data_IF_231762377965
#
_entry.id   IF_231762377965
#
_cell.length_a   1.000
_cell.length_b   1.000
_cell.length_c   1.000
_cell.angle_alpha   90.00
_cell.angle_beta   90.00
_cell.angle_gamma   90.00
#
_symmetry.space_group_name_H-M   'P 1'
#
loop_
_entity.id
_entity.type
_entity.pdbx_description
1 polymer ?
#
# COMPACT_ATOMS: atom_id res chain seq x y z
N UNK A 1 14.49 -9.72 16.82
CA UNK A 1 15.72 -9.18 17.60
C UNK A 1 16.64 -8.70 16.37
N UNK A 2 16.50 -8.89 14.97
CA UNK A 2 16.71 -7.65 14.34
C UNK A 2 16.95 -5.91 14.13
N UNK A 3 15.28 -5.68 14.44
CA UNK A 3 15.05 -4.16 14.68
C UNK A 3 15.89 -3.60 16.48
N UNK A 4 15.84 -4.45 17.11
CA UNK A 4 16.92 -3.89 17.93
C UNK A 4 17.93 -3.48 18.00
N UNK A 5 18.73 -4.64 16.97
CA UNK A 5 19.99 -4.34 16.35
C UNK A 5 20.53 -3.11 15.66
N UNK A 6 19.30 -2.78 14.69
CA UNK A 6 19.22 -1.57 14.15
C UNK A 6 19.45 -0.33 15.07
N UNK A 7 18.21 -0.18 15.65
CA UNK A 7 18.16 0.66 17.19
C UNK A 7 19.69 0.98 17.31
N UNK A 8 20.51 0.14 17.86
CA UNK A 8 21.41 0.14 18.71
C UNK A 8 22.55 0.79 17.53
N UNK A 9 22.54 -0.20 17.02
CA UNK A 9 23.87 0.53 15.66
C UNK A 9 24.00 2.35 15.25
N UNK A 10 22.21 2.53 15.33
CA UNK A 10 21.77 3.93 14.67
C UNK A 10 22.60 4.94 16.11
N UNK A 11 21.93 4.58 17.05
CA UNK A 11 22.29 5.33 18.27
C UNK A 11 23.96 5.64 18.29
N UNK A 12 24.54 4.17 18.38
CA UNK A 12 26.25 3.83 18.48
C UNK A 12 26.99 4.99 18.02
N UNK A 13 26.13 5.03 16.19
CA UNK A 13 27.03 5.45 15.20
C UNK A 13 26.50 7.01 15.71
N UNK A 14 25.45 7.83 16.10
CA UNK A 14 25.23 9.12 16.41
C UNK A 14 26.58 9.64 17.75
N UNK A 15 26.28 8.96 18.14
CA UNK A 15 27.09 9.21 19.34
C UNK A 15 28.52 9.21 19.23
N UNK A 16 29.05 8.11 18.55
CA UNK A 16 30.39 8.07 17.71
C UNK A 16 30.84 9.13 16.78
N UNK A 17 29.61 9.71 16.30
CA UNK A 17 29.93 11.04 15.14
C UNK A 17 29.87 12.14 15.86
N UNK A 18 29.32 12.43 16.86
CA UNK A 18 29.06 13.44 18.09
C UNK A 18 30.53 13.97 18.83
N UNK A 19 31.04 12.47 19.26
CA UNK A 19 32.31 12.68 20.32
C UNK A 19 33.50 13.00 18.95
N UNK A 20 33.33 12.12 17.68
CA UNK A 20 34.29 12.47 17.23
C UNK A 20 34.33 14.48 16.56
N UNK A 21 33.07 14.53 16.38
CA UNK A 21 32.84 15.85 15.88
C UNK A 21 33.51 17.52 16.72
N UNK A 22 33.25 16.76 18.31
CA UNK A 22 34.13 17.68 19.37
C UNK A 22 35.04 17.29 19.57
N UNK A 23 35.77 16.31 19.21
CA UNK A 23 37.10 16.07 19.17
C UNK A 23 38.12 16.94 17.86
N UNK A 24 37.32 16.48 16.80
CA UNK A 24 37.73 17.82 15.12
C UNK A 24 37.85 19.11 15.71
N UNK A 25 36.33 19.39 16.38
CA UNK A 25 36.40 21.02 17.07
C UNK A 25 37.62 21.36 18.04
N UNK A 26 37.88 20.70 18.48
CA UNK A 26 39.25 20.56 19.88
C UNK A 26 40.71 20.74 19.32
N UNK A 27 40.90 20.20 17.97
CA UNK A 27 41.60 19.65 17.94
C UNK A 27 42.24 20.98 16.65
N UNK A 28 41.86 21.80 16.69
CA UNK A 28 41.26 23.33 15.87
C UNK A 28 41.41 23.05 14.33
N UNK A 29 40.59 22.21 13.96
CA UNK A 29 40.05 21.87 12.52
C UNK A 29 38.68 23.24 12.01
N UNK A 30 39.76 23.61 10.71
CA UNK A 30 39.09 24.33 9.95
C UNK A 30 37.92 24.89 10.28
N UNK A 31 37.27 25.88 10.28
CA UNK A 31 35.69 26.39 10.15
C UNK A 31 34.64 26.27 8.81
N UNK A 32 35.93 25.84 7.51
CA UNK A 32 35.65 26.16 6.44
C UNK A 32 35.25 24.37 5.48
N UNK A 33 35.94 23.67 6.32
CA UNK A 33 35.36 21.83 5.60
C UNK A 33 35.23 21.35 6.99
N UNK A 34 34.34 20.50 7.57
CA UNK A 34 33.87 19.70 8.70
C UNK A 34 33.42 18.38 7.51
N UNK A 35 34.73 17.03 8.19
CA UNK A 35 34.34 16.30 6.91
C UNK A 35 33.28 15.20 8.09
N UNK A 36 33.42 15.31 9.15
CA UNK A 36 32.24 14.51 10.55
C UNK A 36 31.26 14.36 9.93
N UNK A 37 30.30 15.62 9.60
CA UNK A 37 29.16 15.60 9.62
C UNK A 37 28.24 14.52 8.25
N UNK A 38 29.44 15.08 7.14
CA UNK A 38 29.13 14.43 5.73
C UNK A 38 29.24 12.77 6.22
N UNK A 39 30.41 12.33 6.91
CA UNK A 39 30.78 10.91 7.29
C UNK A 39 29.87 10.11 7.94
N UNK A 40 29.44 11.24 8.97
CA UNK A 40 28.62 10.21 9.56
C UNK A 40 27.32 10.17 9.47
N UNK A 41 26.28 11.43 8.45
CA UNK A 41 25.26 11.37 7.65
C UNK A 41 25.47 10.14 6.91
N UNK A 42 26.21 9.89 6.29
CA UNK A 42 26.50 8.33 5.24
C UNK A 42 26.07 7.58 6.27
N UNK A 43 26.71 6.89 7.05
CA UNK A 43 27.26 6.32 8.01
C UNK A 43 25.35 5.49 8.72
N UNK A 44 24.70 6.53 8.96
CA UNK A 44 23.45 6.76 9.29
C UNK A 44 22.63 6.15 8.23
N UNK A 45 23.04 7.08 7.05
CA UNK A 45 22.12 6.09 6.46
C UNK A 45 22.50 5.38 5.58
N UNK A 46 23.37 4.28 5.59
CA UNK A 46 24.01 3.39 5.21
C UNK A 46 23.04 2.18 6.06
N UNK A 47 23.28 2.42 7.39
CA UNK A 47 22.57 1.76 8.43
C UNK A 47 21.18 1.78 8.31
N UNK A 48 20.15 3.25 8.01
CA UNK A 48 18.94 3.42 8.08
C UNK A 48 18.19 2.55 6.72
N UNK A 49 18.94 2.74 5.79
CA UNK A 49 18.69 2.23 3.85
C UNK A 49 18.52 0.80 4.43
N UNK A 50 20.10 0.22 5.15
CA UNK A 50 19.87 -1.54 4.95
C UNK A 50 18.62 -2.02 5.78
N UNK A 51 18.08 -1.28 6.93
CA UNK A 51 17.11 -1.50 7.82
C UNK A 51 15.52 -1.38 7.06
N UNK A 52 15.84 -0.58 6.01
CA UNK A 52 14.39 0.41 5.53
C UNK A 52 14.19 -0.53 4.36
N UNK A 53 14.97 -1.30 3.84
CA UNK A 53 14.82 -2.67 2.74
C UNK A 53 14.56 -3.79 2.97
N UNK A 54 14.73 -4.11 4.68
CA UNK A 54 14.30 -5.28 5.08
C UNK A 54 12.63 -5.44 5.87
N UNK A 55 12.50 -3.99 6.24
CA UNK A 55 11.05 -3.75 6.81
C UNK A 55 10.21 -3.94 5.04
N UNK A 56 10.58 -2.93 4.02
CA UNK A 56 9.75 -3.20 2.66
C UNK A 56 9.96 -4.42 1.96
N UNK A 57 10.84 -5.55 2.29
CA UNK A 57 10.44 -6.61 2.03
C UNK A 57 9.38 -7.28 2.61
N UNK A 58 8.98 -7.04 4.19
CA UNK A 58 8.82 -7.63 4.93
C UNK A 58 6.99 -7.26 4.40
N UNK A 59 6.72 -5.79 4.49
CA UNK A 59 5.90 -5.46 4.10
C UNK A 59 5.45 -6.18 2.59
N UNK A 60 6.28 -5.76 1.60
CA UNK A 60 5.74 -6.44 0.55
C UNK A 60 5.42 -8.06 0.62
N UNK A 61 6.24 -8.95 1.36
CA UNK A 61 5.56 -10.14 1.65
C UNK A 61 4.06 -10.56 1.98
N UNK A 62 4.07 -9.55 3.25
CA UNK A 62 2.63 -9.67 4.11
C UNK A 62 2.00 -8.99 3.21
N UNK A 63 2.02 -8.16 2.20
CA UNK A 63 0.69 -7.84 1.71
C UNK A 63 0.64 -9.14 0.46
N UNK A 64 1.67 -9.47 -0.19
CA UNK A 64 1.22 -10.76 -1.02
C UNK A 64 0.37 -12.05 -0.29
N UNK A 65 0.79 -12.43 0.81
CA UNK A 65 0.27 -13.35 2.19
C UNK A 65 -1.11 -12.94 2.11
N UNK A 66 -1.78 -11.23 2.17
CA UNK A 66 -2.57 -11.26 2.43
C UNK A 66 -3.30 -10.88 1.07
N UNK A 67 -3.13 -11.08 -0.38
CA UNK A 67 -3.23 -11.02 -1.25
C UNK A 67 -4.00 -12.34 -2.05
N UNK A 68 -2.91 -13.61 -1.60
CA UNK A 68 -3.54 -14.90 -1.69
C UNK A 68 -4.49 -15.54 -0.84
N UNK A 69 -4.45 -14.71 0.61
CA UNK A 69 -5.48 -15.66 1.24
C UNK A 69 -6.92 -14.90 0.99
N UNK A 70 -6.87 -14.04 0.61
CA UNK A 70 -8.54 -12.92 0.28
C UNK A 70 -8.85 -13.70 -0.98
N UNK A 71 -7.70 -14.11 -2.31
CA UNK A 71 -8.26 -14.57 -3.44
C UNK A 71 -8.61 -16.22 -2.93
N UNK A 72 -7.91 -16.73 -1.98
CA UNK A 72 -8.67 -18.01 -1.34
C UNK A 72 -9.66 -17.84 -0.69
N UNK A 73 -10.09 -16.76 -0.21
CA UNK A 73 -11.52 -16.52 0.59
C UNK A 73 -12.61 -16.77 -0.40
N UNK A 74 -12.47 -15.78 -1.00
CA UNK A 74 -13.26 -14.74 -2.00
C UNK A 74 -14.18 -16.05 -3.13
N UNK A 75 -13.86 -17.37 -3.05
CA UNK A 75 -14.48 -18.34 -3.97
C UNK A 75 -15.95 -18.63 -2.95
N UNK A 76 -15.68 -19.28 -1.32
CA UNK A 76 -16.15 -19.77 -0.75
C UNK A 76 -17.58 -18.62 -0.40
N UNK A 77 -17.26 -17.27 -0.10
CA UNK A 77 -17.82 -16.15 0.42
C UNK A 77 -18.75 -16.07 -0.52
N UNK A 78 -18.53 -16.31 -2.33
CA UNK A 78 -18.95 -15.65 -3.61
C UNK A 78 -19.92 -16.74 -3.74
N UNK A 79 -19.79 -18.04 -3.36
CA UNK A 79 -20.70 -19.47 -3.19
C UNK A 79 -21.94 -19.38 -2.04
N UNK A 80 -21.16 -18.28 -0.65
CA UNK A 80 -22.28 -18.46 0.18
C UNK A 80 -22.94 -17.20 -0.21
N UNK A 81 -22.83 -15.98 -0.86
CA UNK A 81 -23.88 -14.96 -1.25
C UNK A 81 -24.67 -15.53 -2.66
N UNK A 82 -24.32 -17.10 -3.63
CA UNK A 82 -25.03 -17.14 -4.56
C UNK A 82 -25.96 -18.16 -4.18
N UNK A 83 -25.87 -18.89 -3.31
CA UNK A 83 -26.71 -19.64 -2.01
C UNK A 83 -27.84 -18.85 -1.69
N UNK A 84 -27.13 -17.37 -1.38
CA UNK A 84 -28.49 -16.52 -0.73
C UNK A 84 -29.66 -15.95 -1.49
N UNK A 85 -29.29 -16.16 -3.39
CA UNK A 85 -30.21 -15.55 -3.70
C UNK A 85 -29.31 -14.44 -5.33
N UNK A 86 -28.43 -14.19 -4.51
CA UNK A 86 -27.23 -13.27 -5.09
C UNK A 86 -26.37 -13.75 -6.23
N UNK A 87 -26.42 -14.59 -7.10
CA UNK A 87 -25.42 -15.29 -7.87
C UNK A 87 -25.14 -14.50 -8.67
N UNK A 88 -25.53 -12.94 -9.78
CA UNK A 88 -24.89 -12.21 -10.18
C UNK A 88 -23.79 -11.20 -9.31
N UNK A 89 -24.82 -10.90 -8.47
CA UNK A 89 -24.06 -9.91 -7.40
C UNK A 89 -22.42 -10.79 -6.66
N UNK A 90 -22.35 -12.32 -6.95
CA UNK A 90 -21.35 -12.27 -6.27
C UNK A 90 -20.34 -12.67 -7.55
N UNK A 91 -20.57 -13.73 -8.29
CA UNK A 91 -20.12 -13.35 -8.92
C UNK A 91 -18.78 -12.03 -10.34
N UNK A 92 -19.99 -10.83 -9.75
CA UNK A 92 -19.39 -9.57 -10.14
C UNK A 92 -18.36 -9.04 -9.27
N UNK A 93 -18.79 -9.29 -7.72
CA UNK A 93 -18.19 -8.74 -6.62
C UNK A 93 -16.83 -9.88 -6.60
N UNK A 94 -16.68 -11.03 -7.08
CA UNK A 94 -15.44 -11.90 -6.82
C UNK A 94 -14.41 -11.09 -7.94
N UNK A 95 -14.74 -11.54 -9.45
CA UNK A 95 -14.44 -10.91 -10.56
C UNK A 95 -13.42 -9.33 -10.00
N UNK A 96 -14.16 -8.33 -9.97
CA UNK A 96 -13.92 -7.33 -9.60
C UNK A 96 -13.05 -7.13 -8.55
N UNK A 97 -12.92 -7.69 -7.55
CA UNK A 97 -11.80 -7.98 -6.17
C UNK A 97 -10.85 -8.36 -6.81
N UNK A 98 -11.39 -9.63 -7.45
CA UNK A 98 -9.50 -10.28 -8.18
C UNK A 98 -8.76 -9.10 -9.05
N UNK A 99 -9.77 -8.56 -9.62
CA UNK A 99 -9.23 -7.62 -10.96
C UNK A 99 -8.45 -6.48 -10.00
N UNK A 100 -8.97 -5.93 -9.32
CA UNK A 100 -8.58 -4.38 -8.24
C UNK A 100 -7.36 -4.83 -7.51
N UNK A 101 -7.45 -6.26 -6.94
CA UNK A 101 -6.07 -6.79 -5.87
C UNK A 101 -4.88 -6.97 -6.93
N UNK A 102 -5.31 -7.27 -7.64
CA UNK A 102 -3.95 -7.10 -9.04
C UNK A 102 -3.66 -5.78 -9.35
N UNK A 103 -3.99 -5.44 -9.93
CA UNK A 103 -3.79 -4.11 -9.91
C UNK A 103 -3.44 -2.77 -9.15
N UNK A 104 -4.03 -3.04 -7.74
CA UNK A 104 -3.11 -2.58 -6.66
C UNK A 104 -2.07 -3.03 -6.37
N UNK A 105 -1.45 -4.50 -6.46
CA UNK A 105 -0.25 -5.02 -6.24
C UNK A 105 0.51 -4.38 -7.68
N UNK A 106 0.08 -4.36 -8.83
CA UNK A 106 0.72 -4.00 -10.00
C UNK A 106 1.23 -2.58 -9.53
N UNK A 107 0.44 -2.17 -9.15
CA UNK A 107 0.55 -0.21 -8.60
C UNK A 107 1.52 -0.16 -7.31
N UNK A 108 1.44 -1.21 -6.25
CA UNK A 108 2.48 -1.34 -5.43
C UNK A 108 3.98 -1.85 -5.93
N UNK A 109 4.31 -2.23 -6.44
CA UNK A 109 5.42 -2.93 -6.81
C UNK A 109 6.11 -2.21 -7.93
N UNK A 110 5.34 -1.60 -9.14
CA UNK A 110 5.84 -0.78 -10.54
C UNK A 110 6.13 0.58 -10.15
N UNK A 111 4.98 0.85 -8.61
CA UNK A 111 4.92 2.39 -8.79
C UNK A 111 5.58 3.08 -7.44
N UNK A 112 5.04 2.18 -6.60
CA UNK A 112 4.86 2.32 -4.83
C UNK A 112 6.34 2.22 -4.54
N UNK A 113 6.77 1.36 -4.64
CA UNK A 113 8.51 0.59 -4.20
C UNK A 113 9.60 1.50 -4.57
N UNK A 114 9.33 2.05 -6.12
CA UNK A 114 10.17 2.90 -6.31
C UNK A 114 10.57 4.68 -6.04
N UNK A 115 9.09 4.83 -5.95
CA UNK A 115 8.94 6.20 -5.48
C UNK A 115 9.20 6.39 -3.70
N UNK A 116 8.79 5.49 -3.14
CA UNK A 116 9.36 5.37 -1.93
C UNK A 116 11.11 5.45 -1.66
N UNK A 117 11.60 4.35 -2.85
CA UNK A 117 13.17 4.48 -2.98
C UNK A 117 14.24 5.94 -3.19
N UNK A 118 13.61 6.65 -4.15
CA UNK A 118 13.40 8.11 -4.60
C UNK A 118 13.47 9.05 -3.15
N UNK A 119 12.08 8.69 -2.41
CA UNK A 119 12.23 9.73 -1.57
C UNK A 119 13.05 9.73 -0.40
N UNK A 120 13.38 8.47 -0.06
CA UNK A 120 14.17 8.46 1.10
C UNK A 120 15.76 8.82 0.61
N UNK A 121 15.82 8.50 -0.28
CA UNK A 121 17.34 8.96 -1.38
C UNK A 121 17.63 10.45 -1.50
N UNK A 122 15.62 11.01 -1.25
CA UNK A 122 16.36 12.65 -1.86
C UNK A 122 16.19 13.24 -0.67
N UNK A 123 15.23 13.00 0.65
CA UNK A 123 15.90 13.35 2.38
C UNK A 123 16.92 13.01 2.99
N UNK A 124 17.28 11.45 2.40
CA UNK A 124 18.87 11.67 3.14
C UNK A 124 19.84 12.32 2.02
N UNK A 125 19.47 12.93 0.99
CA UNK A 125 20.76 14.20 0.36
C UNK A 125 20.46 15.29 1.09
N UNK A 126 18.81 15.62 1.12
CA UNK A 126 18.61 16.82 1.40
C UNK A 126 19.07 17.38 3.33
N UNK A 127 19.16 16.29 4.06
CA UNK A 127 20.04 15.91 5.12
C UNK A 127 21.38 16.38 5.24
N UNK A 128 22.15 16.22 4.18
CA UNK A 128 23.11 16.74 3.58
C UNK A 128 24.12 17.89 3.34
N UNK A 129 22.85 18.63 2.31
CA UNK A 129 22.81 19.75 1.42
C UNK A 129 22.51 20.50 2.34
N UNK A 130 22.52 21.50 2.74
CA UNK A 130 22.17 22.37 3.53
C UNK A 130 21.27 23.52 2.54
N UNK A 131 21.09 23.08 1.42
CA UNK A 131 20.14 24.24 0.36
C UNK A 131 18.72 23.92 0.58
N UNK A 132 18.35 23.40 1.10
CA UNK A 132 16.72 23.64 1.25
C UNK A 132 16.01 22.89 -0.32
N UNK A 133 16.90 22.70 -0.73
CA UNK A 133 16.03 23.29 -2.50
C UNK A 133 15.34 21.54 -2.75
N UNK A 134 16.10 20.68 -1.87
CA UNK A 134 15.50 18.93 -2.21
C UNK A 134 14.66 18.67 -1.47
N UNK A 135 13.85 19.52 -0.39
CA UNK A 135 12.90 19.23 0.83
C UNK A 135 11.53 19.56 0.01
N UNK A 136 11.93 20.14 -1.36
CA UNK A 136 10.40 20.69 -1.79
C UNK A 136 10.07 19.54 -3.00
N UNK A 137 10.86 19.05 -3.24
CA UNK A 137 10.92 18.11 -4.32
C UNK A 137 9.94 16.94 -3.36
N UNK A 138 10.94 16.17 -2.33
CA UNK A 138 10.92 15.43 -1.25
C UNK A 138 9.64 15.47 -1.11
N UNK A 139 8.91 16.72 -0.33
CA UNK A 139 7.12 16.74 -0.41
C UNK A 139 6.53 16.95 -1.12
N UNK A 140 7.15 17.30 -2.54
CA UNK A 140 6.08 16.91 -3.60
C UNK A 140 5.91 15.62 -3.87
N UNK A 141 7.09 14.90 -3.87
CA UNK A 141 6.69 13.29 -4.26
C UNK A 141 6.02 12.62 -2.95
N UNK A 142 6.51 13.14 -1.79
CA UNK A 142 5.01 12.60 -0.58
C UNK A 142 3.76 12.79 -1.36
N UNK A 143 3.37 13.95 -1.44
CA UNK A 143 2.15 14.67 -1.76
C UNK A 143 1.48 13.45 -2.86
N UNK A 144 2.28 13.21 -3.65
CA UNK A 144 2.20 12.15 -5.13
C UNK A 144 1.92 11.06 -4.47
N UNK A 145 2.80 10.50 -3.98
CA UNK A 145 2.44 9.19 -2.80
C UNK A 145 0.66 8.99 -2.01
N UNK A 146 0.58 10.15 -1.31
CA UNK A 146 -0.33 10.05 -0.64
C UNK A 146 -1.28 10.18 -1.93
N UNK A 147 -1.40 11.22 -2.89
CA UNK A 147 -2.95 11.46 -3.87
C UNK A 147 -2.89 10.11 -4.38
N UNK A 148 -2.08 9.39 -5.14
CA UNK A 148 -2.18 8.31 -5.84
C UNK A 148 -2.80 7.13 -5.03
N UNK A 149 -2.39 6.81 -3.90
CA UNK A 149 -2.98 5.91 -2.62
C UNK A 149 -4.47 6.43 -2.40
N UNK A 150 -4.66 7.46 -2.18
CA UNK A 150 -6.19 8.11 -1.78
C UNK A 150 -6.91 7.58 -3.10
N UNK A 151 -6.83 8.45 -4.41
CA UNK A 151 -7.30 8.33 -5.58
C UNK A 151 -7.19 6.78 -5.72
N UNK A 152 -6.46 6.00 -5.88
CA UNK A 152 -7.00 4.40 -6.05
C UNK A 152 -7.76 3.94 -5.46
N UNK A 153 -7.77 4.21 -3.74
CA UNK A 153 -8.75 3.70 -2.52
C UNK A 153 -10.01 4.16 -2.96
N UNK A 154 -10.15 5.20 -3.52
CA UNK A 154 -11.61 5.90 -3.66
C UNK A 154 -12.25 5.46 -4.77
N UNK A 155 -11.43 5.33 -5.77
CA UNK A 155 -11.88 4.41 -7.37
C UNK A 155 -12.33 3.25 -7.00
N UNK A 156 -11.74 2.66 -6.27
CA UNK A 156 -11.84 1.02 -5.55
C UNK A 156 -13.19 1.14 -4.69
N UNK A 157 -13.72 1.63 -3.99
CA UNK A 157 -14.61 2.26 -2.79
C UNK A 157 -16.16 2.64 -3.55
N UNK A 158 -15.71 3.62 -5.10
CA UNK A 158 -16.49 3.94 -5.93
C UNK A 158 -17.17 2.78 -6.99
N UNK A 159 -16.29 2.20 -7.85
CA UNK A 159 -16.54 1.17 -8.25
C UNK A 159 -17.16 -0.15 -7.63
N UNK A 160 -17.01 -0.24 -6.39
CA UNK A 160 -17.24 -1.91 -5.55
C UNK A 160 -18.95 -1.38 -5.38
N UNK A 161 -19.37 -0.08 -5.01
CA UNK A 161 -20.71 0.70 -4.79
C UNK A 161 -20.98 0.51 -5.72
N UNK A 162 -20.65 0.95 -6.96
CA UNK A 162 -21.61 0.82 -8.15
C UNK A 162 -22.10 -0.25 -8.69
N UNK A 163 -20.95 -1.19 -9.16
CA UNK A 163 -20.80 -2.75 -9.27
C UNK A 163 -21.77 -3.37 -8.41
N UNK A 164 -21.82 -3.84 -7.01
CA UNK A 164 -23.00 -3.97 -6.30
C UNK A 164 -24.27 -3.46 -6.24
N UNK A 165 -24.75 -2.09 -6.77
CA UNK A 165 -25.94 -1.81 -7.53
C UNK A 165 -26.81 -2.29 -8.46
N UNK A 166 -26.05 -2.58 -9.59
CA UNK A 166 -25.92 -3.01 -10.33
C UNK A 166 -26.15 -4.47 -10.61
N UNK A 167 -25.34 -4.97 -9.86
CA UNK A 167 -25.39 -6.57 -9.54
C UNK A 167 -26.77 -6.76 -8.79
N UNK A 168 -27.05 -5.84 -7.28
CA UNK A 168 -28.29 -6.35 -6.68
C UNK A 168 -29.63 -6.17 -7.77
N UNK A 169 -29.25 -4.94 -8.77
CA UNK A 169 -30.57 -5.07 -9.65
C UNK A 169 -31.09 -5.95 -10.99
N UNK A 170 -29.77 -6.81 -11.62
CA UNK A 170 -29.86 -7.61 -12.18
C UNK A 170 -30.03 -9.12 -11.56
N UNK A 171 -29.97 -9.63 -10.54
CA UNK A 171 -30.65 -10.19 -9.47
C UNK A 171 -31.67 -10.36 -8.97
N UNK A 172 -32.25 -9.20 -9.48
CA UNK A 172 -33.63 -8.86 -8.45
C UNK A 172 -34.59 -9.55 -9.94
N UNK A 173 -34.52 -8.40 -10.79
CA UNK A 173 -34.83 -8.75 -12.87
C UNK A 173 -35.02 -10.17 -12.39
N UNK A 174 -33.76 -10.75 -12.18
CA UNK A 174 -33.64 -12.45 -12.70
C UNK A 174 -34.88 -13.21 -11.85
N UNK A 175 -34.62 -12.57 -10.60
CA UNK A 175 -35.74 -13.53 -9.55
C UNK A 175 -37.21 -13.21 -9.98
N UNK A 176 -37.50 -12.05 -10.32
CA UNK A 176 -39.12 -11.46 -11.06
C UNK A 176 -39.58 -12.23 -12.55
N UNK A 177 -38.66 -12.61 -13.14
CA UNK A 177 -38.19 -13.50 -14.14
C UNK A 177 -38.58 -14.86 -14.18
N UNK A 178 -38.22 -15.49 -13.09
CA UNK A 178 -38.35 -16.74 -12.80
C UNK A 178 -39.21 -16.68 -12.13
N UNK A 179 -39.89 -16.08 -11.24
CA UNK A 179 -41.29 -16.08 -10.52
C UNK A 179 -42.56 -15.73 -11.55
N UNK A 180 -42.14 -15.36 -12.80
CA UNK A 180 -43.24 -14.77 -13.78
C UNK A 180 -43.27 -16.17 -14.59
N UNK A 181 -42.30 -17.18 -14.93
CA UNK A 181 -42.25 -18.39 -15.76
C UNK A 181 -42.61 -19.19 -14.96
N UNK A 182 -42.35 -19.50 -13.72
CA UNK A 182 -43.35 -20.76 -12.64
C UNK A 182 -44.76 -19.93 -12.60
N UNK A 183 -45.07 -18.98 -12.40
CA UNK A 183 -46.94 -18.62 -12.09
C UNK A 183 -47.35 -18.60 -13.31
N UNK A 184 -46.73 -18.20 -14.66
CA UNK A 184 -47.54 -18.70 -15.98
C UNK A 184 -47.37 -19.91 -16.24
N UNK A 185 -46.23 -21.04 -16.28
CA UNK A 185 -46.66 -22.54 -16.28
C UNK A 185 -47.67 -23.52 -15.39
N UNK A 186 -48.09 -22.72 -14.32
CA UNK A 186 -48.43 -23.73 -13.48
C UNK A 186 -49.87 -22.95 -13.42
N UNK A 187 -50.80 -23.09 -14.11
CA UNK A 187 -52.10 -22.54 -13.57
C UNK A 187 -52.78 -22.27 -12.61
N UNK A 188 -52.26 -23.30 -12.19
CA UNK A 188 -53.20 -23.00 -10.39
C UNK A 188 -52.59 -22.44 -9.10
N UNK A 189 -51.27 -22.47 -9.28
CA UNK A 189 -50.45 -21.72 -8.03
C UNK A 189 -50.42 -20.36 -8.48
N UNK A 190 -50.48 -19.57 -9.33
CA UNK A 190 -50.60 -18.38 -10.36
C UNK A 190 -51.33 -17.22 -9.45
N UNK A 191 -52.67 -17.92 -9.01
CA UNK A 191 -53.35 -16.69 -8.08
C UNK A 191 -52.77 -16.70 -6.80
N UNK A 192 -52.01 -17.54 -6.34
CA UNK A 192 -51.84 -17.56 -4.12
C UNK A 192 -50.35 -16.91 -4.50
N UNK A 193 -49.70 -16.34 -5.00
CA UNK A 193 -48.20 -15.57 -4.85
C UNK A 193 -48.56 -14.56 -6.04
#
# INVERSE_FOLDING_TARGET
QDSLGGVILVLSAILLCSVAEDCFSAAGGGKLFNPVPLVGTLVILLAVGSNMKNLMGLGEETIQELNVFSKALLPTLSAATAAGGGAVAASVRQVTTVFFSDLLMSLIHSLLLPLVWVFVALSATDAILPSGRLGGIARGLQKGITWLLSGSLVLFTSYLTLSGAFASSADNLTLRMTRSAIGGAIPVVGSII
#
